data_IF_591181360189
#
_entry.id   IF_591181360189
#
_cell.length_a   1.000
_cell.length_b   1.000
_cell.length_c   1.000
_cell.angle_alpha   90.00
_cell.angle_beta   90.00
_cell.angle_gamma   90.00
#
_symmetry.space_group_name_H-M   'P 1'
#
loop_
_entity.id
_entity.type
_entity.pdbx_description
1 polymer ?
#
# COMPACT_ATOMS: atom_id res chain seq x y z
N UNK A 1 -46.41 18.92 -7.91
CA UNK A 1 -45.49 18.62 -8.67
C UNK A 1 -44.50 18.01 -7.82
N UNK A 2 -44.51 16.50 -7.37
CA UNK A 2 -43.10 16.20 -6.80
C UNK A 2 -41.87 15.70 -7.54
N UNK A 3 -41.34 16.31 -7.71
CA UNK A 3 -39.79 16.02 -8.82
C UNK A 3 -39.63 14.90 -8.07
N UNK A 4 -39.76 13.62 -8.49
CA UNK A 4 -38.87 12.41 -7.79
C UNK A 4 -37.75 12.85 -8.23
N UNK A 5 -36.47 13.08 -7.47
CA UNK A 5 -35.49 12.62 -7.69
C UNK A 5 -34.92 11.33 -7.63
N UNK A 6 -34.49 11.20 -8.90
CA UNK A 6 -33.34 9.67 -8.76
C UNK A 6 -32.74 9.34 -8.84
N UNK A 7 -32.93 8.88 -7.74
CA UNK A 7 -31.93 7.66 -7.19
C UNK A 7 -30.87 7.40 -8.36
N UNK A 8 -29.63 7.76 -8.06
CA UNK A 8 -28.58 7.37 -9.14
C UNK A 8 -27.89 6.28 -8.38
N UNK A 9 -28.21 5.62 -9.59
CA UNK A 9 -27.76 3.71 -9.08
C UNK A 9 -26.37 3.73 -9.03
N UNK A 10 -26.31 2.99 -7.07
CA UNK A 10 -25.08 2.52 -6.45
C UNK A 10 -23.99 2.34 -7.71
N UNK A 11 -23.07 3.38 -8.17
CA UNK A 11 -21.84 2.60 -8.73
C UNK A 11 -21.36 2.92 -8.04
N UNK A 12 -20.35 1.56 -7.82
CA UNK A 12 -19.40 1.27 -6.86
C UNK A 12 -17.99 2.16 -7.35
N UNK A 13 -18.33 3.01 -6.34
CA UNK A 13 -16.84 4.29 -6.22
C UNK A 13 -15.65 3.46 -6.85
N UNK A 14 -14.58 3.85 -7.86
CA UNK A 14 -13.65 3.76 -7.71
C UNK A 14 -12.50 3.38 -6.67
N UNK A 15 -12.47 2.36 -6.20
CA UNK A 15 -11.49 2.16 -5.48
C UNK A 15 -10.31 1.56 -5.74
N UNK A 16 -9.24 1.92 -4.78
CA UNK A 16 -7.78 1.29 -5.01
C UNK A 16 -7.80 0.18 -4.85
N UNK A 17 -6.64 -0.52 -5.91
CA UNK A 17 -6.51 -1.72 -6.42
C UNK A 17 -5.05 -2.35 -5.16
N UNK A 18 -5.14 -3.71 -4.67
CA UNK A 18 -4.57 -4.55 -3.60
C UNK A 18 -3.92 -5.61 -4.58
N UNK A 19 -3.01 -5.98 -4.44
CA UNK A 19 -2.79 -7.92 -5.57
C UNK A 19 -1.25 -8.11 -4.45
N UNK A 20 -1.17 -9.24 -3.92
CA UNK A 20 -0.34 -9.40 -3.42
C UNK A 20 -0.31 -10.90 -3.66
N UNK A 21 1.04 -11.33 -3.92
CA UNK A 21 1.60 -13.50 -4.75
C UNK A 21 2.82 -13.85 -3.96
N UNK A 22 2.45 -15.05 -3.61
CA UNK A 22 4.00 -15.84 -3.30
C UNK A 22 4.37 -17.15 -3.95
N UNK A 23 4.92 -17.28 -4.79
CA UNK A 23 5.56 -18.04 -5.42
C UNK A 23 6.98 -18.10 -6.02
N UNK A 24 7.22 -19.83 -5.72
CA UNK A 24 8.57 -20.11 -5.77
C UNK A 24 8.84 -20.34 -7.23
N UNK A 25 9.84 -20.03 -7.70
CA UNK A 25 10.56 -20.67 -9.24
C UNK A 25 9.44 -19.28 -10.16
N UNK A 26 8.81 -18.90 -10.03
CA UNK A 26 8.11 -17.84 -10.73
C UNK A 26 8.16 -16.27 -10.71
N UNK A 27 8.20 -15.30 -11.71
CA UNK A 27 8.74 -14.45 -11.86
C UNK A 27 7.36 -12.99 -10.98
N UNK A 28 7.41 -13.47 -9.18
CA UNK A 28 6.50 -13.04 -8.73
C UNK A 28 6.30 -11.36 -9.21
N UNK A 29 7.19 -10.36 -9.84
CA UNK A 29 6.94 -8.73 -9.98
C UNK A 29 5.97 -9.16 -11.37
N UNK A 30 6.09 -9.65 -12.39
CA UNK A 30 5.47 -9.70 -13.50
C UNK A 30 4.22 -10.36 -12.89
N UNK A 31 4.15 -11.28 -12.64
CA UNK A 31 2.30 -11.65 -11.86
C UNK A 31 1.89 -10.32 -10.85
N UNK A 32 2.46 -9.77 -10.48
CA UNK A 32 1.70 -8.48 -9.28
C UNK A 32 1.78 -7.57 -10.56
N UNK A 33 2.84 -7.49 -11.08
CA UNK A 33 2.39 -6.25 -12.79
C UNK A 33 0.52 -6.81 -13.16
N UNK A 34 0.37 -8.16 -13.97
CA UNK A 34 -0.89 -8.63 -14.42
C UNK A 34 -1.77 -8.71 -13.46
N UNK A 35 -1.25 -9.10 -12.05
CA UNK A 35 -2.94 -8.37 -11.24
C UNK A 35 -3.51 -6.90 -10.74
N UNK A 36 -2.22 -5.76 -11.01
CA UNK A 36 -2.37 -4.81 -10.90
C UNK A 36 -2.99 -4.21 -12.21
N UNK A 37 -2.77 -4.51 -13.33
CA UNK A 37 -3.32 -4.45 -14.75
C UNK A 37 -4.44 -4.68 -14.47
N UNK A 38 -5.14 -5.53 -14.45
CA UNK A 38 -6.13 -6.37 -14.21
C UNK A 38 -7.07 -5.85 -13.31
N UNK A 39 -6.45 -4.77 -12.56
CA UNK A 39 -7.08 -3.85 -11.22
C UNK A 39 -6.83 -2.91 -11.84
N UNK A 40 -6.33 -2.15 -12.93
CA UNK A 40 -6.36 -0.78 -13.63
C UNK A 40 -7.37 -0.45 -13.69
N UNK A 41 -8.50 -0.50 -13.71
CA UNK A 41 -9.87 0.29 -13.49
C UNK A 41 -10.17 0.99 -12.34
N UNK A 42 -9.51 -0.09 -11.37
CA UNK A 42 -9.76 0.52 -9.83
C UNK A 42 -9.39 2.03 -9.37
N UNK A 43 -7.83 1.98 -9.77
CA UNK A 43 -6.73 2.79 -9.41
C UNK A 43 -5.93 3.63 -10.95
N UNK A 44 -5.93 4.57 -11.13
CA UNK A 44 -5.51 4.97 -12.09
C UNK A 44 -4.33 6.21 -12.27
N UNK A 45 -4.23 7.04 -10.73
CA UNK A 45 -3.04 7.52 -10.16
C UNK A 45 -1.80 7.15 -10.20
N UNK A 46 -1.45 6.31 -9.54
CA UNK A 46 -0.41 5.90 -9.35
C UNK A 46 -0.53 4.21 -9.03
N UNK A 47 1.27 3.56 -9.60
CA UNK A 47 1.02 1.94 -9.40
C UNK A 47 2.36 1.61 -8.37
N UNK A 48 2.62 0.73 -7.38
CA UNK A 48 3.87 0.56 -7.14
C UNK A 48 3.69 -1.39 -6.91
N UNK A 49 4.97 -1.64 -6.67
CA UNK A 49 5.43 -3.40 -6.35
C UNK A 49 6.34 -2.91 -5.50
N UNK A 50 6.30 -4.21 -4.78
CA UNK A 50 7.51 -4.19 -3.41
C UNK A 50 7.60 -5.69 -3.66
N UNK A 51 8.71 -6.45 -3.61
CA UNK A 51 9.39 -7.80 -4.11
C UNK A 51 10.09 -7.87 -3.30
N UNK A 52 9.91 -9.01 -2.49
CA UNK A 52 11.08 -9.75 -1.33
C UNK A 52 11.93 -11.00 -1.75
N UNK A 53 12.92 -10.43 -1.71
CA UNK A 53 13.91 -11.92 -1.85
C UNK A 53 14.83 -12.13 -0.33
N UNK A 54 15.00 -13.20 -0.28
CA UNK A 54 15.93 -13.41 0.90
C UNK A 54 16.31 -11.93 1.57
N UNK A 55 15.49 -11.68 2.76
CA UNK A 55 14.83 -11.18 3.75
C UNK A 55 15.71 -9.37 3.33
N UNK A 56 15.70 -9.33 1.86
CA UNK A 56 15.51 -7.52 1.33
C UNK A 56 14.58 -7.90 0.25
N UNK A 57 14.11 -6.12 0.06
CA UNK A 57 13.02 -5.70 -0.35
C UNK A 57 13.45 -4.48 -1.63
N UNK A 58 13.15 -4.57 -2.68
CA UNK A 58 13.18 -4.08 -3.78
C UNK A 58 11.41 -3.17 -4.20
N UNK A 59 11.37 -2.13 -4.26
CA UNK A 59 10.69 -1.16 -4.19
C UNK A 59 10.78 -0.50 -5.34
N UNK A 60 9.33 -0.63 -6.34
CA UNK A 60 9.01 0.24 -7.76
C UNK A 60 7.96 1.02 -7.67
N UNK A 61 7.64 1.95 -7.49
CA UNK A 61 6.05 2.65 -7.60
C UNK A 61 6.48 4.51 -8.30
N UNK A 62 5.68 5.00 -8.98
CA UNK A 62 5.53 6.09 -9.38
C UNK A 62 3.96 6.37 -10.06
N UNK A 63 4.12 7.58 -10.42
CA UNK A 63 2.52 8.23 -10.88
C UNK A 63 2.37 7.30 -12.65
N UNK A 64 1.08 6.93 -12.63
CA UNK A 64 0.71 6.97 -13.82
C UNK A 64 0.22 5.51 -13.45
N UNK A 65 -0.30 5.14 -15.03
CA UNK A 65 -1.15 3.52 -15.13
C UNK A 65 0.16 2.46 -15.07
N UNK A 66 -0.24 1.41 -14.40
CA UNK A 66 0.35 0.36 -14.00
C UNK A 66 1.77 -0.46 -15.65
N UNK A 67 1.27 -0.26 -16.68
CA UNK A 67 1.56 -0.09 -17.88
C UNK A 67 2.91 1.07 -17.93
N UNK A 68 2.51 2.53 -17.46
CA UNK A 68 3.48 3.81 -17.95
C UNK A 68 4.92 3.27 -16.39
N UNK A 69 4.23 2.79 -15.60
CA UNK A 69 5.15 3.21 -13.99
C UNK A 69 6.37 1.44 -14.67
N UNK A 70 5.81 0.69 -15.28
CA UNK A 70 6.48 -1.10 -15.37
C UNK A 70 6.67 -1.79 -16.21
N UNK A 71 7.81 -1.29 -17.18
CA UNK A 71 8.31 -1.91 -18.34
C UNK A 71 9.17 -3.24 -17.55
N UNK A 72 9.27 -3.96 -18.89
CA UNK A 72 10.06 -4.84 -19.05
C UNK A 72 11.74 -4.93 -18.20
N UNK A 73 12.51 -4.24 -18.00
CA UNK A 73 13.70 -4.10 -17.32
C UNK A 73 13.72 -3.32 -15.98
N UNK A 74 12.30 -3.13 -15.43
CA UNK A 74 11.65 -2.60 -14.27
C UNK A 74 11.57 -3.61 -13.58
N UNK A 75 10.78 -4.99 -14.39
CA UNK A 75 10.54 -6.17 -13.70
C UNK A 75 11.54 -6.89 -13.34
N UNK A 76 12.53 -6.76 -14.82
CA UNK A 76 13.40 -7.72 -14.54
C UNK A 76 14.22 -7.69 -13.37
N UNK A 77 14.06 -6.23 -12.84
CA UNK A 77 15.15 -5.91 -12.01
C UNK A 77 15.02 -6.25 -10.43
N UNK A 78 13.74 -7.00 -10.63
CA UNK A 78 12.85 -6.98 -9.22
C UNK A 78 12.73 -8.70 -8.96
N UNK A 79 13.92 -9.56 -8.84
CA UNK A 79 13.61 -10.73 -8.62
C UNK A 79 13.24 -10.97 -7.34
N UNK A 80 12.48 -12.33 -7.08
CA UNK A 80 11.87 -12.69 -5.64
C UNK A 80 10.82 -13.75 -5.34
N UNK A 81 10.45 -13.97 -4.71
CA UNK A 81 9.16 -15.46 -4.22
C UNK A 81 7.95 -14.39 -3.43
N UNK A 82 7.81 -13.37 -3.20
CA UNK A 82 6.75 -12.57 -2.90
C UNK A 82 6.76 -11.62 -3.51
N UNK A 83 5.62 -10.83 -3.53
CA UNK A 83 5.26 -9.32 -4.16
C UNK A 83 3.89 -9.01 -3.64
N UNK A 84 3.28 -7.37 -3.09
CA UNK A 84 2.64 -6.83 -3.02
C UNK A 84 3.45 -6.14 -3.68
N UNK A 85 1.81 -5.46 -4.23
CA UNK A 85 1.15 -4.48 -5.38
C UNK A 85 0.01 -3.69 -4.95
N UNK A 86 0.23 -2.38 -5.22
CA UNK A 86 -1.11 -1.40 -5.22
C UNK A 86 -1.34 -0.37 -6.61
N UNK A 87 -2.36 -0.51 -6.64
CA UNK A 87 -3.01 0.83 -7.64
C UNK A 87 -3.90 1.61 -6.49
N UNK A 88 -3.35 3.40 -7.14
CA UNK A 88 -3.95 4.11 -6.09
C UNK A 88 -5.14 5.30 -7.22
N UNK A 89 -6.01 4.85 -6.65
CA UNK A 89 -7.36 6.35 -6.65
C UNK A 89 -6.99 7.13 -5.35
N UNK A 90 -6.84 8.59 -6.05
CA UNK A 90 -6.67 9.15 -5.41
C UNK A 90 -8.16 10.19 -4.49
N UNK A 91 -8.91 9.53 -3.09
CA UNK A 91 -10.11 9.92 -2.86
C UNK A 91 -9.42 11.26 -1.65
N UNK A 92 -8.19 10.96 -0.96
CA UNK A 92 -7.47 12.17 -0.53
C UNK A 92 -6.24 12.40 -0.38
N UNK A 93 -5.65 12.78 0.03
CA UNK A 93 -4.05 13.59 0.01
C UNK A 93 -3.85 14.14 -1.49
N UNK A 94 -2.72 14.38 -1.43
CA UNK A 94 -1.59 14.74 -2.81
C UNK A 94 -1.22 14.04 -3.64
N UNK A 95 -1.40 14.50 -5.35
CA UNK A 95 -1.30 13.26 -6.05
C UNK A 95 0.41 13.40 -6.48
N UNK A 96 1.24 12.57 -5.10
CA UNK A 96 2.47 12.86 -5.13
C UNK A 96 3.16 11.18 -5.16
N UNK A 97 4.23 11.39 -5.32
CA UNK A 97 4.96 9.96 -5.46
C UNK A 97 5.05 9.59 -4.41
N UNK A 98 5.11 9.98 -3.11
CA UNK A 98 5.85 9.95 -1.81
C UNK A 98 4.01 9.15 -1.12
N UNK A 99 2.91 9.32 -1.36
CA UNK A 99 1.63 9.00 -1.52
C UNK A 99 1.68 7.49 -2.13
N UNK A 100 1.98 6.60 -3.28
CA UNK A 100 1.70 5.93 -4.03
C UNK A 100 2.40 4.52 -2.94
N UNK A 101 1.94 3.56 -3.38
CA UNK A 101 1.87 2.35 -2.62
C UNK A 101 2.75 1.41 -3.26
N UNK A 102 2.94 0.08 -2.42
CA UNK A 102 3.08 -0.13 -0.94
C UNK A 102 4.40 1.19 -0.74
N UNK A 103 3.80 1.09 0.94
CA UNK A 103 5.18 1.52 2.35
C UNK A 103 5.89 0.39 2.75
N UNK A 104 6.67 0.92 2.73
CA UNK A 104 8.34 0.05 2.85
C UNK A 104 8.95 0.87 4.16
N UNK A 105 9.08 -0.10 5.05
CA UNK A 105 9.56 0.22 6.15
C UNK A 105 10.52 -0.58 6.68
N UNK A 106 11.71 -0.22 7.46
CA UNK A 106 12.54 -1.46 8.06
C UNK A 106 11.97 -1.49 9.66
N UNK A 107 12.10 -3.00 10.35
CA UNK A 107 11.95 -2.93 11.75
C UNK A 107 13.31 -4.22 11.96
N UNK A 108 13.27 -4.42 13.36
CA UNK A 108 14.38 -5.13 13.99
C UNK A 108 14.62 -6.27 13.36
N UNK A 109 13.15 -7.21 12.96
CA UNK A 109 12.98 -8.42 12.16
C UNK A 109 12.89 -8.51 10.46
N UNK A 110 13.11 -7.32 10.30
CA UNK A 110 13.24 -7.31 8.88
C UNK A 110 12.76 -6.54 7.80
N UNK A 111 12.78 -5.96 6.76
CA UNK A 111 11.79 -5.38 5.73
C UNK A 111 10.61 -5.44 5.91
N UNK A 112 8.95 -4.36 6.23
CA UNK A 112 8.09 -5.46 5.61
C UNK A 112 7.22 -3.85 4.66
N UNK A 113 6.42 -4.75 3.72
CA UNK A 113 5.78 -3.95 3.38
C UNK A 113 4.13 -3.61 3.40
N UNK A 114 3.85 -2.42 3.74
CA UNK A 114 2.20 -2.12 3.26
C UNK A 114 1.40 -1.58 1.97
N UNK A 115 0.22 -2.46 2.24
CA UNK A 115 -0.46 -1.77 1.28
C UNK A 115 -2.07 -2.10 1.67
N UNK A 116 -2.76 -0.82 1.35
CA UNK A 116 -4.38 -0.47 2.24
C UNK A 116 -5.06 -0.03 1.07
N UNK A 117 -6.09 -0.34 0.68
CA UNK A 117 -7.38 -0.06 0.55
C UNK A 117 -8.45 0.57 1.52
N UNK A 118 -8.78 1.98 1.79
CA UNK A 118 -9.02 2.18 3.00
C UNK A 118 -9.14 3.48 3.14
N UNK A 119 -9.72 4.23 4.18
CA UNK A 119 -9.40 5.44 4.49
C UNK A 119 -9.57 5.54 6.36
N UNK A 120 -8.69 5.96 7.44
CA UNK A 120 -8.63 5.72 8.62
C UNK A 120 -9.54 7.12 8.89
N UNK A 121 -10.55 6.77 10.05
CA UNK A 121 -11.64 8.48 10.38
C UNK A 121 -10.89 8.82 11.72
N UNK A 122 -10.16 8.17 12.32
CA UNK A 122 -9.15 8.56 13.65
C UNK A 122 -7.70 8.96 12.77
N UNK A 123 -7.24 9.43 11.62
CA UNK A 123 -5.44 9.34 10.81
C UNK A 123 -4.99 10.04 12.19
N UNK A 124 -6.12 11.17 12.45
CA UNK A 124 -4.97 12.66 13.03
C UNK A 124 -4.68 12.09 14.61
N UNK A 125 -5.32 11.13 15.24
CA UNK A 125 -5.32 10.60 16.57
C UNK A 125 -4.26 9.40 16.53
N UNK A 126 -4.25 8.89 15.45
CA UNK A 126 -3.34 7.49 15.19
C UNK A 126 -2.27 8.32 15.10
N UNK A 127 -1.73 9.66 14.37
CA UNK A 127 -0.78 10.34 14.20
C UNK A 127 -0.11 11.22 15.57
N UNK A 128 -0.67 11.47 16.26
CA UNK A 128 -0.18 11.84 17.89
C UNK A 128 -0.02 10.25 18.64
N UNK A 129 -0.60 9.82 18.37
CA UNK A 129 -0.08 8.36 18.98
C UNK A 129 1.04 7.56 19.02
N UNK A 130 1.21 7.89 17.19
CA UNK A 130 2.68 7.14 16.87
C UNK A 130 3.93 8.12 16.93
N UNK A 131 3.77 9.78 16.43
CA UNK A 131 4.65 10.44 16.53
C UNK A 131 5.15 11.00 17.99
N UNK A 132 6.57 10.10 17.97
CA UNK A 132 7.12 10.25 19.27
C UNK A 132 8.14 11.62 19.12
N UNK A 133 8.14 12.45 18.24
CA UNK A 133 9.35 13.07 17.60
C UNK A 133 10.55 12.94 16.97
N UNK A 134 10.49 11.55 16.95
CA UNK A 134 11.58 10.62 15.98
C UNK A 134 11.62 10.67 14.81
N UNK A 135 9.82 10.21 14.60
CA UNK A 135 9.11 10.00 13.21
C UNK A 135 9.32 10.66 12.08
N UNK A 136 9.83 10.12 11.00
CA UNK A 136 9.91 11.28 9.92
C UNK A 136 8.58 10.88 8.90
N UNK A 137 7.61 11.72 8.73
CA UNK A 137 6.53 11.15 7.69
C UNK A 137 6.92 11.70 6.51
N UNK A 138 7.05 10.86 5.79
CA UNK A 138 7.49 10.82 4.07
C UNK A 138 6.22 11.18 3.33
N UNK A 139 5.41 10.65 4.14
CA UNK A 139 3.74 10.71 2.99
C UNK A 139 2.75 11.38 3.88
N UNK A 140 1.36 11.75 2.99
CA UNK A 140 0.21 12.17 3.61
C UNK A 140 -0.94 11.50 4.25
N UNK A 141 -0.54 10.00 3.98
CA UNK A 141 -1.14 8.68 3.78
C UNK A 141 -1.74 8.11 5.25
N UNK A 142 -2.66 7.79 5.44
CA UNK A 142 -3.61 6.85 6.45
C UNK A 142 -2.36 5.54 6.44
N UNK A 143 -1.90 4.91 5.25
CA UNK A 143 -1.67 3.64 4.98
C UNK A 143 0.15 3.68 5.92
N UNK A 144 1.01 5.05 5.78
CA UNK A 144 1.86 5.10 6.53
C UNK A 144 1.88 5.18 7.82
N UNK A 145 0.55 5.90 8.80
CA UNK A 145 0.44 5.51 10.23
C UNK A 145 0.41 4.13 10.14
N UNK A 146 -0.18 3.48 9.52
CA UNK A 146 -0.42 2.48 9.78
C UNK A 146 0.86 1.11 9.60
N UNK A 147 1.73 1.77 9.08
CA UNK A 147 2.72 1.31 8.72
C UNK A 147 3.73 1.19 10.01
N UNK A 148 4.05 2.60 10.52
CA UNK A 148 4.76 2.91 11.80
C UNK A 148 3.88 2.56 12.89
N UNK A 149 2.53 2.25 12.98
CA UNK A 149 2.00 1.58 13.94
C UNK A 149 2.84 -0.08 14.45
N UNK A 150 2.33 -0.72 13.28
CA UNK A 150 3.15 -1.95 12.98
C UNK A 150 4.81 -1.93 13.19
N UNK A 151 5.60 -0.94 12.45
CA UNK A 151 7.20 -1.64 12.93
C UNK A 151 7.33 -0.74 14.03
N UNK A 152 6.43 0.16 15.16
CA UNK A 152 6.55 0.30 16.54
C UNK A 152 6.93 -0.69 17.79
N UNK A 153 5.40 -1.47 17.35
CA UNK A 153 4.63 -2.62 17.71
C UNK A 153 6.28 -3.62 17.60
N UNK A 154 6.81 -3.92 16.48
CA UNK A 154 7.80 -5.10 16.16
C UNK A 154 8.86 -4.45 17.07
N UNK A 155 9.64 -3.32 16.96
CA UNK A 155 10.36 -2.90 17.33
C UNK A 155 10.38 -2.79 18.87
N UNK A 156 9.03 -2.34 20.00
CA UNK A 156 8.73 -2.89 21.21
C UNK A 156 9.11 -4.65 21.87
N UNK A 157 9.29 -5.39 20.62
CA UNK A 157 9.63 -6.87 21.14
C UNK A 157 8.32 -7.73 20.75
N UNK A 158 7.23 -7.25 19.62
CA UNK A 158 5.99 -7.97 19.46
C UNK A 158 6.71 -8.75 18.22
N UNK A 159 5.68 -9.76 18.00
CA UNK A 159 6.19 -10.86 16.99
C UNK A 159 5.36 -10.24 15.98
N UNK A 160 5.45 -10.55 14.56
CA UNK A 160 4.51 -9.87 13.43
C UNK A 160 3.05 -9.96 13.30
N UNK A 161 2.70 -11.50 14.18
CA UNK A 161 1.21 -11.63 14.12
C UNK A 161 0.82 -10.68 15.49
N UNK A 162 1.35 -10.67 16.68
CA UNK A 162 0.73 -9.82 17.33
C UNK A 162 1.03 -8.06 17.22
N UNK A 163 2.16 -7.50 16.29
CA UNK A 163 2.44 -6.30 16.17
C UNK A 163 1.08 -5.81 14.81
N UNK A 164 1.05 -7.00 14.06
CA UNK A 164 -0.64 -6.21 12.81
C UNK A 164 -1.73 -6.37 13.90
N UNK A 165 -1.82 -7.31 14.90
CA UNK A 165 -2.97 -6.58 15.30
C UNK A 165 -3.24 -5.78 16.31
N UNK A 166 -1.84 -5.70 16.71
CA UNK A 166 -1.75 -4.42 17.97
C UNK A 166 -2.44 -3.35 17.03
N UNK A 167 -1.55 -2.38 15.70
CA UNK A 167 -1.61 -1.91 15.12
C UNK A 167 -3.24 -1.66 14.17
N UNK A 168 -3.77 -2.89 14.09
CA UNK A 168 -5.03 -2.80 13.13
C UNK A 168 -6.15 -2.54 14.49
N UNK A 169 -5.68 -2.83 15.79
CA UNK A 169 -6.75 -2.25 16.73
C UNK A 169 -6.37 -0.93 16.82
N UNK A 170 -5.75 -0.22 16.61
CA UNK A 170 -5.47 1.25 16.94
C UNK A 170 -6.62 2.21 15.41
N UNK A 171 -6.61 0.96 14.59
CA UNK A 171 -7.39 1.67 13.64
C UNK A 171 -9.35 1.70 13.38
N UNK A 172 -9.75 3.36 13.12
CA UNK A 172 -11.00 2.81 13.21
C UNK A 172 -11.34 3.69 12.02
#
# INVERSE_FOLDING_TARGET
MHQLEAERPDRMEEACGVFAVQASEQPVANLAYFGLYALQHRGQESAGIAVFNQGKVRLHKDMGLVSQVFDQDVLARMPGDLAIGHNRYSTTGSSRVCNAQPVVLMTRLGPFALAHNGNLVNAAELRERIDDGQVEFTSTTDSELIAFAVQQAVDRGLDWKAAITSAVSLCQ
#
